data_IF_320526591800
#
_entry.id   IF_320526591800
#
_cell.length_a   1.000
_cell.length_b   1.000
_cell.length_c   1.000
_cell.angle_alpha   90.00
_cell.angle_beta   90.00
_cell.angle_gamma   90.00
#
_symmetry.space_group_name_H-M   'P 1'
#
loop_
_entity.id
_entity.type
_entity.pdbx_description
1 polymer ?
#
# COMPACT_ATOMS: atom_id res chain seq x y z
N UNK A 1 9.54 25.48 -14.30
CA UNK A 1 7.85 25.81 -15.27
C UNK A 1 6.87 25.11 -14.29
N UNK A 2 6.46 26.29 -13.56
CA UNK A 2 5.19 26.10 -12.71
C UNK A 2 3.83 25.71 -13.49
N UNK A 3 3.09 25.11 -13.15
CA UNK A 3 1.53 24.88 -13.98
C UNK A 3 1.46 23.31 -14.04
N UNK A 4 0.53 22.96 -12.82
CA UNK A 4 -1.22 23.58 -12.80
C UNK A 4 -1.20 22.04 -11.43
N UNK A 5 -1.87 22.65 -10.25
CA UNK A 5 -2.33 21.85 -9.32
C UNK A 5 -3.50 22.74 -8.74
N UNK A 6 -4.57 23.47 -9.07
CA UNK A 6 -5.80 24.11 -8.94
C UNK A 6 -6.58 22.79 -9.59
N UNK A 7 -8.07 22.76 -8.54
CA UNK A 7 -8.56 21.98 -8.95
C UNK A 7 -8.38 20.52 -8.42
N UNK A 8 -8.10 19.96 -7.92
CA UNK A 8 -8.47 18.96 -6.51
C UNK A 8 -8.69 19.32 -5.26
N UNK A 9 -9.59 19.79 -4.77
CA UNK A 9 -9.70 19.74 -2.90
C UNK A 9 -9.51 18.71 -2.57
N UNK A 10 -8.47 17.99 -2.50
CA UNK A 10 -7.61 17.12 -1.60
C UNK A 10 -7.03 17.99 -0.93
N UNK A 11 -8.12 17.63 0.19
CA UNK A 11 -7.95 18.05 1.53
C UNK A 11 -6.79 17.17 2.14
N UNK A 12 -5.32 17.74 2.13
CA UNK A 12 -4.08 16.37 2.52
C UNK A 12 -4.75 16.21 3.61
N UNK A 13 -4.56 15.21 4.22
CA UNK A 13 -4.75 15.40 6.10
C UNK A 13 -3.51 16.21 7.11
N UNK A 14 -3.69 16.90 7.04
CA UNK A 14 -2.85 17.91 7.54
C UNK A 14 -3.38 18.61 9.04
N UNK A 15 -3.69 17.51 9.45
CA UNK A 15 -4.07 17.89 11.16
C UNK A 15 -3.02 19.48 11.55
N UNK A 16 -2.83 20.38 10.85
CA UNK A 16 -2.76 21.43 12.35
C UNK A 16 -1.67 21.49 12.83
N UNK A 17 -0.67 20.30 12.08
CA UNK A 17 1.19 20.49 12.61
C UNK A 17 1.69 20.39 11.55
N UNK A 18 3.21 20.07 12.15
CA UNK A 18 4.19 20.20 11.52
C UNK A 18 4.27 19.13 10.46
N UNK A 19 4.42 18.97 9.00
CA UNK A 19 4.11 17.92 7.82
C UNK A 19 4.95 16.87 8.42
N UNK A 20 4.54 15.47 8.37
CA UNK A 20 5.40 14.46 8.14
C UNK A 20 6.00 13.77 6.98
N UNK A 21 7.26 13.31 6.99
CA UNK A 21 7.45 12.56 5.53
C UNK A 21 7.19 11.34 5.22
N UNK A 22 6.34 10.76 4.30
CA UNK A 22 5.64 10.04 4.06
C UNK A 22 6.55 8.97 3.06
N UNK A 23 7.30 9.61 2.39
CA UNK A 23 8.49 8.75 1.56
C UNK A 23 9.76 8.56 1.72
N UNK A 24 10.30 7.74 2.43
CA UNK A 24 11.58 7.76 2.84
C UNK A 24 12.87 7.34 2.06
N UNK A 25 12.31 7.01 0.77
CA UNK A 25 12.97 6.49 -0.22
C UNK A 25 13.66 5.15 0.16
N UNK A 26 15.01 5.28 0.29
CA UNK A 26 16.03 4.02 0.47
C UNK A 26 16.79 4.26 2.11
N UNK A 27 16.22 5.64 2.80
CA UNK A 27 17.17 5.36 3.75
C UNK A 27 16.84 5.17 4.69
N UNK A 28 15.48 4.46 5.45
CA UNK A 28 15.16 3.30 6.61
C UNK A 28 14.56 2.32 5.93
N UNK A 29 14.56 1.18 6.21
CA UNK A 29 13.88 -0.05 5.75
C UNK A 29 12.49 -0.25 6.58
N UNK A 30 12.59 0.25 7.78
CA UNK A 30 11.04 -0.17 8.48
C UNK A 30 10.14 0.89 8.99
N UNK A 31 8.80 0.98 8.84
CA UNK A 31 7.76 1.81 8.36
C UNK A 31 7.77 2.72 9.75
N UNK A 32 7.51 3.84 9.46
CA UNK A 32 6.92 4.72 10.32
C UNK A 32 5.74 4.95 10.84
N UNK A 33 5.03 5.27 12.08
CA UNK A 33 3.47 5.37 12.48
C UNK A 33 3.20 6.16 11.88
N UNK A 34 3.45 7.34 11.20
CA UNK A 34 2.63 8.27 10.15
C UNK A 34 2.16 7.64 9.09
N UNK A 35 3.29 6.98 8.85
CA UNK A 35 3.24 6.20 7.33
C UNK A 35 2.03 5.16 7.58
N UNK A 36 1.56 4.21 8.55
CA UNK A 36 1.24 3.44 9.14
C UNK A 36 -0.52 3.96 8.67
N UNK A 37 -0.14 5.63 9.37
CA UNK A 37 -1.66 6.44 9.38
C UNK A 37 -2.16 6.57 8.24
N UNK A 38 -1.11 7.17 7.60
CA UNK A 38 -1.15 7.77 5.99
C UNK A 38 -2.08 6.42 5.29
N UNK A 39 -1.62 4.77 5.72
CA UNK A 39 -2.10 3.56 5.01
C UNK A 39 -3.24 3.37 5.52
N UNK A 40 -3.56 3.33 6.54
CA UNK A 40 -5.18 3.28 7.26
C UNK A 40 -6.01 4.00 6.86
N UNK A 41 -5.71 5.05 5.88
CA UNK A 41 -6.29 6.08 5.39
C UNK A 41 -7.00 5.57 4.34
N UNK A 42 -6.17 5.26 3.41
CA UNK A 42 -5.69 4.70 2.29
C UNK A 42 -6.62 4.00 1.88
N UNK A 43 -6.11 2.87 2.63
CA UNK A 43 -5.90 1.03 2.55
C UNK A 43 -7.67 0.27 3.47
N UNK A 44 -8.36 1.19 3.81
CA UNK A 44 -9.41 1.45 5.06
C UNK A 44 -9.23 0.68 6.28
N UNK A 45 -10.47 0.20 6.48
CA UNK A 45 -10.28 -0.94 8.06
C UNK A 45 -10.40 -1.88 8.49
N UNK A 46 -9.71 -2.46 7.09
CA UNK A 46 -9.61 -3.73 7.17
C UNK A 46 -7.81 -4.20 6.15
N UNK A 47 -7.84 -5.71 6.37
CA UNK A 47 -7.06 -6.03 5.62
C UNK A 47 -6.95 -6.04 4.24
N UNK A 48 -6.43 -5.33 2.71
CA UNK A 48 -6.46 -4.38 1.83
C UNK A 48 -6.61 -6.02 0.99
N UNK A 49 -6.18 -7.39 1.15
CA UNK A 49 -6.35 -8.06 0.20
C UNK A 49 -7.99 -8.53 0.31
N UNK A 50 -8.20 -8.30 -1.29
CA UNK A 50 -9.41 -8.49 -1.82
C UNK A 50 -10.85 -9.67 -0.97
N UNK A 51 -11.67 -9.06 -0.50
CA UNK A 51 -12.74 -9.86 0.88
C UNK A 51 -12.22 -10.06 2.18
N UNK A 52 -11.16 -9.98 2.31
CA UNK A 52 -10.66 -9.89 3.95
C UNK A 52 -11.41 -9.07 4.78
N UNK A 53 -11.94 -9.72 5.60
CA UNK A 53 -12.27 -8.98 6.68
C UNK A 53 -11.53 -8.66 8.46
N UNK A 54 -10.51 -8.82 8.07
CA UNK A 54 -9.27 -8.64 9.52
C UNK A 54 -9.09 -7.66 9.46
N UNK A 55 -9.57 -6.75 10.60
CA UNK A 55 -9.48 -5.38 10.55
C UNK A 55 -8.07 -4.97 10.78
N UNK A 56 -7.92 -3.41 10.67
CA UNK A 56 -6.38 -2.99 10.25
C UNK A 56 -6.00 -2.72 11.86
N UNK A 57 -6.11 -3.07 13.05
CA UNK A 57 -5.40 -2.97 14.27
C UNK A 57 -4.61 -4.63 13.70
N UNK A 58 -5.17 -5.76 13.44
CA UNK A 58 -4.63 -6.78 12.99
C UNK A 58 -3.63 -7.00 11.42
N UNK A 59 -3.68 -5.73 11.06
CA UNK A 59 -2.54 -5.88 9.28
C UNK A 59 -1.57 -5.18 9.96
N UNK A 60 -0.39 -5.62 9.11
CA UNK A 60 1.12 -4.87 9.37
C UNK A 60 1.35 -3.96 7.57
N UNK A 61 1.98 -3.47 7.67
CA UNK A 61 2.71 -2.91 6.73
C UNK A 61 3.32 -3.68 5.47
N UNK A 62 3.53 -3.60 4.19
CA UNK A 62 3.90 -5.02 3.71
C UNK A 62 4.73 -4.05 2.36
N UNK A 63 5.92 -4.07 1.84
CA UNK A 63 6.42 -3.30 0.72
C UNK A 63 6.31 -4.15 -1.08
N UNK A 64 5.36 -3.57 -1.26
CA UNK A 64 5.07 -4.67 -2.68
C UNK A 64 6.33 -5.14 -3.23
N UNK A 65 7.41 -4.05 -3.31
CA UNK A 65 8.46 -4.88 -3.96
C UNK A 65 9.44 -4.41 -3.09
N UNK A 66 10.02 -6.12 -2.22
CA UNK A 66 10.57 -5.85 -1.19
C UNK A 66 11.97 -5.08 -1.07
N UNK A 67 12.09 -4.55 0.38
CA UNK A 67 13.30 -3.33 0.55
C UNK A 67 14.87 -4.59 -0.29
N UNK A 68 14.98 -5.62 0.38
CA UNK A 68 15.74 -6.57 0.06
C UNK A 68 16.41 -6.33 -1.85
N UNK A 69 14.75 -6.06 -2.53
CA UNK A 69 15.24 -6.43 -4.04
C UNK A 69 14.71 -4.56 -4.55
N UNK A 70 15.52 -3.67 -3.62
CA UNK A 70 15.96 -2.23 -3.42
C UNK A 70 14.19 -1.62 -3.70
N UNK A 71 13.40 -1.94 -3.38
CA UNK A 71 11.76 -1.53 -3.37
C UNK A 71 12.21 0.00 -1.90
N UNK A 72 11.25 0.49 -2.12
CA UNK A 72 11.70 2.02 -1.05
C UNK A 72 10.57 1.51 -0.14
N UNK A 73 10.79 3.20 1.25
CA UNK A 73 9.78 2.79 1.73
C UNK A 73 8.94 3.96 1.75
N UNK A 74 8.08 4.02 0.92
CA UNK A 74 7.38 5.11 0.01
C UNK A 74 5.61 4.61 0.11
N UNK A 75 4.75 5.46 0.22
CA UNK A 75 2.93 4.77 0.53
C UNK A 75 2.56 3.97 -1.03
N UNK A 76 3.51 4.57 -1.95
CA UNK A 76 3.61 3.90 -3.40
C UNK A 76 3.91 2.40 -3.52
N UNK A 77 4.49 2.27 -2.66
CA UNK A 77 5.50 0.74 -2.63
C UNK A 77 4.77 -0.07 -1.53
N UNK A 78 3.61 0.63 -0.77
CA UNK A 78 3.20 0.10 0.95
C UNK A 78 2.07 -0.35 0.66
N UNK A 79 1.06 -1.59 1.56
CA UNK A 79 -0.06 -1.86 1.72
C UNK A 79 -0.30 -2.44 2.92
N UNK A 80 -1.08 -1.97 4.01
CA UNK A 80 -1.63 -3.23 5.25
C UNK A 80 -2.29 -4.53 4.58
N UNK A 81 -1.70 -5.40 5.39
CA UNK A 81 -2.42 -6.66 5.00
C UNK A 81 -2.30 -7.32 5.98
N UNK A 82 -3.41 -8.22 6.47
CA UNK A 82 -3.09 -9.13 7.52
C UNK A 82 -1.71 -10.70 7.84
N UNK A 83 -1.41 -11.25 8.62
CA UNK A 83 0.05 -11.80 8.80
C UNK A 83 -0.40 -13.29 7.64
N UNK A 84 -1.92 -13.34 7.67
CA UNK A 84 -1.75 -14.23 5.78
C UNK A 84 -1.66 -14.15 4.94
N UNK A 85 -2.84 -12.97 4.34
CA UNK A 85 -2.50 -12.29 3.02
C UNK A 85 -0.82 -11.76 2.90
N UNK A 86 -0.23 -11.46 3.86
CA UNK A 86 1.20 -10.75 3.60
C UNK A 86 1.94 -12.07 3.81
N UNK A 87 1.79 -13.10 4.18
CA UNK A 87 2.80 -14.40 3.81
C UNK A 87 2.06 -14.94 2.29
N UNK A 88 0.68 -14.78 1.96
CA UNK A 88 0.30 -15.32 0.72
C UNK A 88 0.89 -14.20 -0.34
N UNK A 89 0.61 -12.85 -0.01
CA UNK A 89 1.40 -12.12 -1.34
C UNK A 89 3.11 -11.96 -1.09
N UNK A 90 3.69 -12.67 -0.37
CA UNK A 90 4.96 -12.78 -0.04
C UNK A 90 5.65 -13.51 -0.79
N UNK A 91 5.11 -14.95 -1.14
CA UNK A 91 5.42 -16.31 -0.99
C UNK A 91 4.89 -17.14 -2.26
N UNK A 92 3.52 -16.83 -2.67
CA UNK A 92 2.66 -17.87 -3.68
C UNK A 92 2.24 -16.82 -4.55
N UNK A 93 3.36 -16.05 -5.19
CA UNK A 93 3.73 -15.67 -6.33
C UNK A 93 2.83 -14.71 -6.91
N UNK A 94 1.55 -14.28 -5.82
CA UNK A 94 1.02 -12.76 -6.28
C UNK A 94 1.58 -11.61 -6.35
N UNK A 95 1.62 -10.80 -7.30
CA UNK A 95 2.11 -9.31 -7.78
C UNK A 95 1.20 -8.30 -6.78
N UNK A 96 1.45 -7.16 -6.40
CA UNK A 96 0.77 -6.09 -6.04
C UNK A 96 1.19 -4.85 -6.24
N UNK A 97 0.92 -3.83 -6.60
CA UNK A 97 0.99 -2.63 -7.50
C UNK A 97 -0.21 -1.69 -6.95
N UNK A 98 -0.01 -0.55 -6.94
CA UNK A 98 -0.40 1.13 -7.22
C UNK A 98 -1.33 0.77 -8.29
N UNK A 99 -2.29 0.64 -8.51
CA UNK A 99 -3.19 1.29 -9.73
C UNK A 99 -3.11 2.52 -10.08
N UNK A 100 -3.84 2.68 -11.50
CA UNK A 100 -3.82 4.29 -11.79
C UNK A 100 -4.90 4.99 -10.95
N UNK A 101 -5.58 4.72 -10.22
CA UNK A 101 -6.94 4.70 -9.12
C UNK A 101 -5.78 5.15 -7.73
N UNK A 102 -4.53 5.04 -7.40
CA UNK A 102 -4.16 4.99 -6.58
C UNK A 102 -4.50 4.03 -5.52
N UNK A 103 -4.85 3.26 -5.64
CA UNK A 103 -5.14 1.80 -4.66
C UNK A 103 -4.33 0.50 -4.74
N UNK A 104 -4.00 -0.06 -4.32
CA UNK A 104 -3.58 -1.60 -4.70
C UNK A 104 -4.48 -2.29 -5.23
N UNK A 105 -3.98 -2.96 -6.28
CA UNK A 105 -4.32 -3.81 -7.19
C UNK A 105 -3.56 -5.62 -7.20
N UNK A 106 -4.37 -6.43 -6.94
CA UNK A 106 -3.79 -7.83 -7.07
C UNK A 106 -3.75 -8.69 -8.27
N UNK A 107 -2.78 -9.10 -8.40
CA UNK A 107 -2.30 -10.17 -10.15
C UNK A 107 -2.32 -11.18 -9.19
N UNK A 108 -3.20 -12.07 -9.54
CA UNK A 108 -3.28 -13.76 -8.89
C UNK A 108 -1.51 -14.44 -9.92
N UNK A 109 -1.04 -15.21 -8.96
CA UNK A 109 -0.48 -16.23 -10.00
C UNK A 109 -1.45 -16.95 -10.83
N UNK A 110 -0.65 -17.87 -12.18
CA UNK A 110 -1.43 -18.11 -12.96
C UNK A 110 -2.25 -19.55 -12.72
N UNK A 111 -1.83 -20.33 -11.73
CA UNK A 111 -2.46 -21.73 -11.09
C UNK A 111 -4.13 -21.15 -10.27
N UNK A 112 -4.25 -19.93 -10.08
CA UNK A 112 -5.02 -19.55 -9.16
C UNK A 112 -5.92 -18.48 -10.11
N UNK A 113 -5.70 -18.18 -11.31
CA UNK A 113 -6.40 -17.87 -12.35
C UNK A 113 -5.05 -17.58 -13.61
N UNK A 114 -5.81 -18.78 -14.56
CA UNK A 114 -4.41 -18.57 -15.50
C UNK A 114 -4.76 -17.33 -16.64
N UNK A 115 -5.64 -16.43 -16.44
CA UNK A 115 -5.93 -15.32 -17.35
C UNK A 115 -5.29 -14.44 -16.35
N UNK A 116 -4.87 -14.38 -15.65
CA UNK A 116 -3.84 -13.04 -14.31
C UNK A 116 -4.67 -11.90 -14.18
N UNK A 117 -6.22 -12.08 -14.07
CA UNK A 117 -7.26 -10.96 -14.15
C UNK A 117 -6.99 -10.35 -12.61
N UNK A 118 -6.48 -9.02 -12.47
CA UNK A 118 -6.65 -7.70 -11.56
C UNK A 118 -7.74 -8.38 -10.76
N UNK A 119 -7.25 -8.43 -9.41
CA UNK A 119 -8.63 -7.93 -8.28
C UNK A 119 -8.43 -6.49 -7.70
N UNK A 120 -9.37 -5.99 -7.43
CA UNK A 120 -9.60 -4.58 -6.61
C UNK A 120 -10.57 -4.98 -5.39
N UNK A 121 -9.91 -4.53 -4.06
CA UNK A 121 -11.18 -4.50 -3.14
C UNK A 121 -11.94 -3.91 -2.91
#
# INVERSE_FOLDING_TARGET
MRRLACEADLIPVVLGGDGQVLDLGRSDRFFQEHQRRALAIRDGRHCHFPGCQIPEPRCVTHHMTAWDHGGPTDLANEVLLCRFHRTTVHHEGWLVRIGSHGHPEYVPPQWCDPQRRILRP
#
